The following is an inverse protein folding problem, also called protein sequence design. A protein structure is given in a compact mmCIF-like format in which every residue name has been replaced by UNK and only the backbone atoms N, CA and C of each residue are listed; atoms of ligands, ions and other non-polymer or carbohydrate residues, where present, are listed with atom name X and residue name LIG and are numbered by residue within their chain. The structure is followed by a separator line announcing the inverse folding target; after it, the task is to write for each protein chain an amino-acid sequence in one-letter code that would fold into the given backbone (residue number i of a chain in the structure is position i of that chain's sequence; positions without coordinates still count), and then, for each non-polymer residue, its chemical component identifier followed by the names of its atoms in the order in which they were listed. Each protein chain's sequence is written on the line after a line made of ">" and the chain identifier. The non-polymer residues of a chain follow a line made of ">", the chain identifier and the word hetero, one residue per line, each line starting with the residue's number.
data_IF_590446427973
#
_entry.id   IF_590446427973
#
_cell.length_a   1.000
_cell.length_b   1.000
_cell.length_c   1.000
_cell.angle_alpha   90.00
_cell.angle_beta   90.00
_cell.angle_gamma   90.00
#
_symmetry.space_group_name_H-M   'P 1'
#
loop_
_entity.id
_entity.type
_entity.pdbx_description
1 polymer ?
#
# COMPACT_ATOMS: atom_id res chain seq x y z
N UNK A 1 -24.62 -32.17 11.77
CA UNK A 1 -24.22 -31.23 12.60
C UNK A 1 -22.73 -30.82 13.00
N UNK A 2 -22.22 -32.18 13.23
CA UNK A 2 -20.68 -32.25 13.97
C UNK A 2 -19.80 -31.63 11.94
N UNK A 3 -19.91 -31.83 11.09
CA UNK A 3 -19.50 -32.27 10.04
C UNK A 3 -19.65 -30.39 9.16
N UNK A 4 -21.11 -30.17 9.66
CA UNK A 4 -21.63 -28.95 8.90
C UNK A 4 -20.91 -28.23 9.82
N UNK A 5 -20.70 -28.19 10.58
CA UNK A 5 -19.64 -27.12 11.71
C UNK A 5 -18.33 -27.08 11.26
N UNK A 6 -17.95 -28.11 11.01
CA UNK A 6 -16.26 -28.17 10.43
C UNK A 6 -16.51 -27.53 8.95
N UNK A 7 -17.26 -27.79 8.14
CA UNK A 7 -17.33 -27.23 6.68
C UNK A 7 -17.58 -25.46 7.13
N UNK A 8 -18.09 -24.83 7.97
CA UNK A 8 -18.46 -24.09 8.15
C UNK A 8 -17.40 -22.77 8.49
N UNK A 9 -16.20 -23.99 9.77
CA UNK A 9 -15.03 -23.42 10.52
C UNK A 9 -13.87 -23.14 9.02
N UNK A 10 -14.00 -23.99 7.93
CA UNK A 10 -13.05 -24.23 6.69
C UNK A 10 -13.33 -23.30 5.72
N UNK A 11 -14.73 -22.25 5.35
CA UNK A 11 -15.12 -21.56 4.42
C UNK A 11 -14.75 -19.85 4.96
N UNK A 12 -14.76 -19.81 6.61
CA UNK A 12 -14.52 -18.42 7.19
C UNK A 12 -13.60 -17.71 6.69
N UNK A 13 -12.14 -17.80 6.43
CA UNK A 13 -11.07 -17.57 5.74
C UNK A 13 -11.44 -16.88 4.47
N UNK A 14 -11.91 -17.15 3.70
CA UNK A 14 -12.36 -16.38 2.65
C UNK A 14 -13.08 -15.61 2.84
N UNK A 15 -13.92 -15.06 3.72
CA UNK A 15 -14.79 -13.75 4.05
C UNK A 15 -13.68 -12.80 4.77
N UNK A 16 -12.79 -12.90 5.33
CA UNK A 16 -11.66 -11.95 5.74
C UNK A 16 -10.96 -11.04 4.61
N UNK A 17 -11.55 -9.92 4.76
CA UNK A 17 -11.33 -8.76 3.80
C UNK A 17 -10.01 -8.26 5.03
N UNK A 18 -8.62 -8.41 4.25
CA UNK A 18 -7.75 -7.16 5.03
C UNK A 18 -7.98 -5.90 4.27
N UNK A 19 -7.98 -4.85 5.24
CA UNK A 19 -8.20 -3.47 5.48
C UNK A 19 -7.91 -2.60 4.13
N UNK A 20 -6.57 -3.10 3.56
CA UNK A 20 -6.10 -2.75 2.54
C UNK A 20 -4.92 -3.77 1.84
N UNK A 21 -5.41 -3.90 0.62
CA UNK A 21 -4.91 -4.28 -0.35
C UNK A 21 -4.09 -3.62 -1.60
N UNK A 22 -2.70 -3.42 -1.75
CA UNK A 22 -2.30 -2.48 -2.67
C UNK A 22 -1.43 -3.35 -3.75
N UNK A 23 -1.61 -3.56 -4.80
CA UNK A 23 -0.26 -4.48 -5.55
C UNK A 23 0.31 -3.26 -6.55
N UNK A 24 -0.88 -2.26 -7.39
CA UNK A 24 -0.46 -1.54 -8.22
C UNK A 24 -0.88 -2.32 -10.29
N UNK A 25 -1.03 -3.83 -9.64
CA UNK A 25 -1.62 -4.72 -10.73
C UNK A 25 -2.25 -4.04 -12.20
N UNK A 26 -3.23 -3.28 -11.63
CA UNK A 26 -3.74 -2.42 -12.98
C UNK A 26 -3.22 -1.40 -13.24
N UNK A 27 -1.94 -0.83 -12.52
CA UNK A 27 -1.00 0.23 -13.29
C UNK A 27 -1.62 1.24 -13.05
N UNK A 28 -2.66 1.99 -11.51
CA UNK A 28 -3.58 2.62 -11.32
C UNK A 28 -3.08 2.94 -9.66
N UNK A 29 -2.86 3.80 -9.12
CA UNK A 29 -2.37 4.62 -7.85
C UNK A 29 -3.68 5.25 -7.68
N UNK A 30 -4.82 5.61 -8.54
CA UNK A 30 -5.88 6.75 -8.06
C UNK A 30 -6.91 6.74 -8.20
N UNK A 31 -6.92 5.11 -8.28
CA UNK A 31 -8.30 3.93 -8.08
C UNK A 31 -8.23 3.28 -7.48
N UNK A 32 -8.91 2.76 -7.11
CA UNK A 32 -9.19 1.25 -6.03
C UNK A 32 -7.69 0.82 -5.63
N UNK A 33 -7.58 0.94 -4.59
CA UNK A 33 -7.76 2.36 -3.76
C UNK A 33 -7.08 3.67 -4.15
N UNK A 34 -7.95 4.86 -3.74
CA UNK A 34 -7.05 6.04 -4.23
C UNK A 34 -5.64 6.60 -3.16
N UNK A 35 -5.28 6.82 -4.27
CA UNK A 35 -3.69 7.54 -3.38
C UNK A 35 -3.70 8.80 -3.47
N UNK A 36 -3.50 10.26 -2.47
CA UNK A 36 -3.64 11.32 -2.92
C UNK A 36 -2.33 11.88 -2.34
N UNK A 37 -1.94 12.93 -2.47
CA UNK A 37 -0.46 14.04 -2.41
C UNK A 37 -0.17 14.67 -3.48
N UNK A 38 1.51 14.28 -3.85
CA UNK A 38 1.86 14.87 -4.97
C UNK A 38 1.37 13.91 -5.76
N UNK A 39 0.47 13.30 -6.74
CA UNK A 39 0.29 12.54 -7.38
C UNK A 39 1.63 12.60 -8.80
N UNK A 40 1.40 13.89 -9.37
CA UNK A 40 2.36 14.06 -10.72
C UNK A 40 3.86 13.52 -10.26
N UNK A 41 4.39 13.27 -9.52
CA UNK A 41 5.51 12.99 -8.73
C UNK A 41 5.82 11.62 -8.37
N UNK A 42 4.79 10.68 -9.01
CA UNK A 42 4.79 9.19 -8.93
C UNK A 42 3.88 8.55 -9.87
N UNK A 43 4.36 7.57 -10.63
CA UNK A 43 3.89 6.75 -11.79
C UNK A 43 3.72 5.29 -10.76
N UNK A 44 3.27 4.50 -11.50
CA UNK A 44 3.44 2.93 -11.66
C UNK A 44 3.78 2.66 -13.21
N UNK A 45 5.07 1.81 -12.36
CA UNK A 45 6.06 1.59 -13.70
C UNK A 45 5.95 -0.18 -14.49
N UNK A 46 6.67 -0.32 -15.84
CA UNK A 46 6.27 -1.53 -16.22
C UNK A 46 6.30 -2.81 -15.69
N UNK A 47 6.66 -3.10 -14.16
CA UNK A 47 6.97 -4.00 -13.33
C UNK A 47 5.91 -3.83 -12.34
N UNK A 48 4.81 -2.97 -12.22
CA UNK A 48 3.79 -2.65 -11.69
C UNK A 48 4.02 -2.48 -9.82
N UNK A 49 5.20 -2.04 -10.08
CA UNK A 49 5.81 -0.58 -8.92
C UNK A 49 5.63 0.40 -8.65
N UNK A 50 4.92 0.99 -7.48
CA UNK A 50 4.90 2.70 -7.60
C UNK A 50 6.41 2.91 -7.66
N UNK A 51 6.23 3.94 -8.27
CA UNK A 51 7.85 4.56 -8.33
C UNK A 51 7.93 6.26 -8.42
N UNK A 52 8.59 6.54 -7.67
CA UNK A 52 8.82 8.38 -7.24
C UNK A 52 9.12 8.58 -8.79
N UNK A 53 9.22 9.65 -9.40
CA UNK A 53 9.21 10.35 -11.11
C UNK A 53 9.42 11.83 -11.03
N UNK A 54 9.38 12.09 -9.55
CA UNK A 54 9.63 13.91 -9.76
C UNK A 54 10.79 14.35 -10.75
N UNK A 55 10.15 15.71 -11.28
CA UNK A 55 11.29 15.65 -12.40
C UNK A 55 12.79 16.78 -11.72
N UNK A 56 11.88 17.39 -10.89
CA UNK A 56 13.11 17.82 -10.05
C UNK A 56 13.69 17.42 -8.54
N UNK A 57 14.44 17.92 -7.69
CA UNK A 57 14.84 17.48 -6.73
C UNK A 57 13.37 18.59 -5.49
N UNK A 58 12.54 17.43 -4.50
CA UNK A 58 11.40 17.74 -3.99
C UNK A 58 11.40 16.74 -3.30
N UNK A 59 10.44 17.13 -2.21
CA UNK A 59 9.54 16.39 -0.60
C UNK A 59 8.42 15.95 -1.62
N UNK A 60 8.47 14.53 -1.80
CA UNK A 60 6.76 14.02 -2.76
C UNK A 60 6.49 12.77 -1.51
N UNK A 61 5.33 12.87 -1.28
CA UNK A 61 4.14 12.07 -0.64
C UNK A 61 2.92 11.34 -1.41
N UNK A 62 2.77 10.20 -1.13
CA UNK A 62 1.44 9.83 -1.12
C UNK A 62 0.58 9.13 -0.08
N UNK A 63 -0.66 9.21 0.55
CA UNK A 63 -0.94 8.74 1.59
C UNK A 63 -2.62 8.27 0.87
N UNK A 64 -2.85 7.28 1.07
CA UNK A 64 -4.12 6.23 1.40
C UNK A 64 -4.70 6.03 2.21
N UNK A 65 -6.15 5.70 2.19
CA UNK A 65 -7.03 5.70 3.66
C UNK A 65 -6.84 4.35 4.40
N UNK A 66 -6.84 4.02 5.43
CA UNK A 66 -6.94 2.65 6.01
C UNK A 66 -7.91 2.46 7.13
N UNK A 67 -8.69 1.85 6.92
CA UNK A 67 -9.54 1.47 8.22
C UNK A 67 -9.59 0.52 9.29
N UNK A 68 -8.09 0.29 9.13
CA UNK A 68 -7.60 -0.04 10.50
C UNK A 68 -6.34 -0.06 10.66
N UNK A 69 -5.60 0.27 11.89
CA UNK A 69 -4.35 0.22 12.61
C UNK A 69 -3.94 -0.24 13.70
N UNK A 70 -5.35 -0.65 14.71
CA UNK A 70 -5.23 -1.31 15.73
C UNK A 70 -5.20 -2.33 15.47
N UNK A 71 -4.45 -3.05 16.15
CA UNK A 71 -4.50 -5.20 15.84
C UNK A 71 -4.69 -5.42 14.51
N UNK A 72 -3.85 -4.35 13.71
CA UNK A 72 -3.36 -4.39 12.18
C UNK A 72 -1.93 -5.42 12.04
N UNK A 73 -1.92 -6.17 10.69
CA UNK A 73 -0.18 -6.55 10.69
C UNK A 73 -0.40 -6.03 8.87
N UNK A 74 0.74 -5.39 9.02
CA UNK A 74 1.38 -4.15 8.18
C UNK A 74 2.67 -4.61 7.16
N UNK A 75 2.06 -5.12 5.89
CA UNK A 75 3.57 -5.84 5.07
C UNK A 75 3.49 -4.67 4.04
N UNK A 76 4.93 -4.19 3.53
CA UNK A 76 4.83 -3.45 2.42
C UNK A 76 6.73 -4.11 1.95
N UNK A 77 6.66 -4.21 0.43
CA UNK A 77 7.65 -4.06 -0.20
C UNK A 77 7.86 -2.88 -0.71
N UNK A 78 9.32 -2.44 0.35
CA UNK A 78 10.25 -0.81 -0.18
C UNK A 78 11.45 -1.18 -0.33
N UNK A 79 11.57 -0.43 -1.79
CA UNK A 79 12.74 -0.12 -2.65
C UNK A 79 13.35 1.00 -2.29
N UNK A 80 14.36 1.12 -1.94
CA UNK A 80 15.49 2.75 -2.17
C UNK A 80 16.23 2.54 -3.33
N UNK A 81 15.97 2.88 -4.61
CA UNK A 81 17.52 2.44 -5.56
C UNK A 81 17.80 3.98 -6.06
N UNK A 82 18.46 4.76 -4.62
CA UNK A 82 19.19 6.01 -4.88
C UNK A 82 20.53 5.99 -3.74
N UNK A 83 21.69 7.00 -4.03
CA UNK A 83 22.13 7.55 -2.40
C UNK A 83 21.16 7.87 -1.60
N UNK A 84 21.18 7.59 -0.42
CA UNK A 84 20.54 8.24 0.74
C UNK A 84 21.21 8.99 1.17
N UNK A 85 20.82 10.12 1.84
CA UNK A 85 22.09 10.95 2.27
C UNK A 85 20.90 11.74 3.36
N UNK A 86 21.17 12.60 5.11
CA UNK A 86 20.48 13.14 5.47
C UNK A 86 19.35 14.42 4.72
N UNK A 87 19.70 14.44 3.41
CA UNK A 87 18.44 15.21 2.78
C UNK A 87 17.55 14.79 1.98
N UNK A 88 18.46 13.44 1.47
CA UNK A 88 17.69 12.10 0.61
C UNK A 88 17.37 11.24 0.71
N UNK A 89 16.35 10.92 1.42
CA UNK A 89 16.13 9.49 2.40
C UNK A 89 14.02 9.44 1.59
N UNK A 90 13.41 8.20 1.80
CA UNK A 90 12.20 7.94 1.89
C UNK A 90 11.79 7.47 3.21
N UNK A 91 10.58 7.58 3.63
CA UNK A 91 9.77 7.20 4.64
C UNK A 91 8.60 6.40 4.43
N UNK A 92 7.82 5.70 5.26
CA UNK A 92 7.38 5.05 5.43
C UNK A 92 6.49 4.87 6.68
N UNK A 93 5.22 5.76 6.64
CA UNK A 93 4.29 6.19 7.86
C UNK A 93 2.98 5.13 8.47
N UNK A 94 2.76 5.28 9.69
CA UNK A 94 1.61 4.45 9.89
C UNK A 94 1.25 5.50 10.98
N UNK A 95 0.12 6.22 10.45
CA UNK A 95 -0.55 6.71 11.73
C UNK A 95 -1.96 6.66 11.35
N UNK A 96 -2.40 7.05 13.18
CA UNK A 96 -3.61 7.27 13.15
C UNK A 96 -4.27 8.83 13.13
N UNK A 97 -5.08 9.23 12.25
CA UNK A 97 -5.41 10.90 11.87
C UNK A 97 -6.13 10.75 13.15
#
# INVERSE_FOLDING_TARGET
>A
MKKTLLIFWLIMPFFCYTQLIESFSDGNFTENPVWEGTVNNFNVNSSFQLQSAAATPSTSYLLTRSEALENAVWECHFRIDYPSSSSNYACMYLSLT
#
